data_IF_361587443373
#
_entry.id   IF_361587443373
#
_cell.length_a   1.000
_cell.length_b   1.000
_cell.length_c   1.000
_cell.angle_alpha   90.00
_cell.angle_beta   90.00
_cell.angle_gamma   90.00
#
_symmetry.space_group_name_H-M   'P 1'
#
loop_
_entity.id
_entity.type
_entity.pdbx_description
1 polymer ?
#
# COMPACT_ATOMS: atom_id res chain seq x y z
N UNK A 1 5.43 14.65 9.31
CA UNK A 1 5.26 13.81 8.63
C UNK A 1 4.75 14.18 6.97
N UNK A 2 5.48 13.55 5.55
CA UNK A 2 5.05 13.95 4.74
C UNK A 2 4.22 12.82 3.61
N UNK A 3 3.32 13.07 3.19
CA UNK A 3 2.76 11.72 2.38
C UNK A 3 2.97 12.52 0.88
N UNK A 4 3.45 11.94 0.08
CA UNK A 4 3.39 12.48 -1.54
C UNK A 4 2.32 10.94 -2.35
N UNK A 5 1.45 11.71 -2.82
CA UNK A 5 0.60 10.48 -3.60
C UNK A 5 1.26 10.42 -5.23
N UNK A 6 2.19 9.46 -5.73
CA UNK A 6 2.29 9.50 -6.79
C UNK A 6 1.66 8.92 -8.10
N UNK A 7 1.42 8.04 -8.21
CA UNK A 7 0.75 7.47 -8.99
C UNK A 7 -0.28 5.69 -8.63
N UNK A 8 -1.30 5.74 -8.79
CA UNK A 8 -2.06 4.70 -8.76
C UNK A 8 -2.16 4.11 -7.14
N UNK A 9 -1.39 3.41 -6.69
CA UNK A 9 -0.96 3.00 -5.40
C UNK A 9 0.35 3.09 -5.19
N UNK A 10 1.16 3.89 -5.61
CA UNK A 10 2.56 4.81 -5.25
C UNK A 10 2.25 5.34 -5.03
N UNK A 11 2.97 5.45 -3.47
CA UNK A 11 2.77 6.73 -2.39
C UNK A 11 4.57 6.80 -1.82
N UNK A 12 5.02 8.44 -1.22
CA UNK A 12 5.89 8.09 -1.10
C UNK A 12 5.78 8.53 0.65
N UNK A 13 6.13 8.50 2.17
CA UNK A 13 6.22 8.74 2.73
C UNK A 13 7.26 9.02 3.67
N UNK A 14 7.78 10.20 3.89
CA UNK A 14 8.83 10.79 4.22
C UNK A 14 8.41 10.91 5.96
N UNK A 15 9.48 9.93 6.86
CA UNK A 15 9.28 10.23 8.14
C UNK A 15 10.28 10.92 8.48
N UNK A 16 10.96 11.04 10.32
CA UNK A 16 12.16 11.64 10.74
C UNK A 16 13.02 10.73 10.07
N UNK A 17 13.02 9.49 10.41
CA UNK A 17 14.54 9.09 10.02
C UNK A 17 14.72 8.16 8.65
N UNK A 18 13.40 8.21 7.71
CA UNK A 18 13.19 7.34 6.63
C UNK A 18 12.24 7.95 5.85
N UNK A 19 12.98 7.53 4.39
CA UNK A 19 11.74 7.50 3.27
C UNK A 19 11.31 6.25 2.82
N UNK A 20 9.88 5.74 3.09
CA UNK A 20 9.12 4.82 2.57
C UNK A 20 8.76 4.66 1.09
N UNK A 21 8.95 4.40 -0.39
CA UNK A 21 8.07 4.03 -1.33
C UNK A 21 7.34 2.96 -1.42
N UNK A 22 6.33 3.13 -2.07
CA UNK A 22 5.17 1.87 -2.19
C UNK A 22 4.98 2.08 -3.60
N UNK A 23 5.26 0.64 -4.21
CA UNK A 23 4.61 0.49 -5.51
C UNK A 23 4.71 1.37 -6.23
N UNK A 24 6.29 1.98 -6.65
CA UNK A 24 6.12 2.69 -7.36
C UNK A 24 6.42 2.05 -8.81
N UNK A 25 6.08 2.24 -10.21
CA UNK A 25 6.28 2.16 -11.28
C UNK A 25 6.07 2.99 -12.52
N UNK A 26 5.83 4.17 -12.06
CA UNK A 26 5.82 5.20 -12.92
C UNK A 26 5.05 6.53 -12.05
N UNK A 27 5.67 8.21 -12.39
CA UNK A 27 5.10 8.99 -12.08
C UNK A 27 6.52 9.21 -11.78
N UNK A 28 6.71 11.03 -11.64
CA UNK A 28 7.28 11.90 -10.96
C UNK A 28 7.49 12.34 -9.66
N UNK A 29 8.83 11.38 -8.69
CA UNK A 29 9.07 11.51 -7.58
C UNK A 29 9.69 12.62 -7.33
N UNK A 30 9.08 13.22 -5.87
CA UNK A 30 9.96 14.54 -5.83
C UNK A 30 11.34 14.59 -5.61
N UNK A 31 12.04 15.72 -5.40
CA UNK A 31 13.30 15.70 -4.87
C UNK A 31 12.99 15.12 -3.22
N UNK A 32 14.23 14.57 -2.99
CA UNK A 32 14.58 13.55 -1.41
C UNK A 32 16.08 13.73 -1.04
N UNK A 33 16.27 14.09 0.39
CA UNK A 33 17.38 14.13 0.61
C UNK A 33 18.49 12.95 0.57
N UNK A 34 19.47 12.72 0.23
CA UNK A 34 20.02 11.27 0.14
C UNK A 34 20.87 10.97 1.94
N UNK A 35 20.53 11.45 2.73
CA UNK A 35 20.99 11.56 4.28
C UNK A 35 20.29 10.05 5.13
N UNK A 36 18.75 10.37 4.68
CA UNK A 36 18.15 9.53 4.78
C UNK A 36 17.79 8.10 4.01
N UNK A 37 18.04 7.07 4.92
CA UNK A 37 17.34 5.76 4.27
C UNK A 37 16.54 5.96 3.47
N UNK A 38 16.36 5.12 1.78
CA UNK A 38 15.08 5.40 1.06
C UNK A 38 15.06 3.38 1.28
N UNK A 39 13.61 3.32 1.54
CA UNK A 39 13.14 1.74 1.93
C UNK A 39 12.17 2.22 0.40
N UNK A 40 12.22 0.85 -0.51
CA UNK A 40 11.45 0.93 -1.61
C UNK A 40 10.56 -0.60 -1.80
N UNK A 41 9.33 -0.55 -1.26
CA UNK A 41 8.36 -1.61 -1.58
C UNK A 41 7.84 -2.19 -2.82
N UNK A 42 8.16 -3.41 -2.79
CA UNK A 42 7.22 -4.04 -4.20
C UNK A 42 5.80 -5.23 -3.80
N UNK A 43 4.48 -4.91 -3.92
CA UNK A 43 3.55 -5.76 -3.21
C UNK A 43 3.56 -6.76 -3.95
N UNK A 44 3.58 -6.87 -4.97
CA UNK A 44 3.54 -8.07 -6.15
C UNK A 44 4.25 -7.59 -7.19
N UNK A 45 4.25 -8.88 -8.14
CA UNK A 45 5.12 -8.80 -9.13
C UNK A 45 4.28 -8.00 -10.71
N UNK A 46 2.61 -7.73 -10.69
CA UNK A 46 2.09 -6.96 -11.41
C UNK A 46 2.79 -5.24 -12.13
N UNK A 47 2.43 -5.01 -13.58
CA UNK A 47 2.80 -3.98 -14.17
C UNK A 47 3.03 -2.71 -13.04
N UNK A 48 1.67 -2.75 -12.55
CA UNK A 48 1.55 -1.55 -11.69
C UNK A 48 1.64 -1.49 -10.73
N UNK A 49 2.39 -2.13 -10.19
CA UNK A 49 3.00 -2.30 -8.38
C UNK A 49 4.30 -2.41 -8.47
N UNK A 50 4.84 -3.07 -9.93
CA UNK A 50 6.43 -3.55 -10.14
C UNK A 50 6.99 -3.04 -11.34
N UNK A 51 8.07 -1.70 -11.34
CA UNK A 51 8.59 -2.21 -12.05
C UNK A 51 10.07 -1.84 -12.13
N UNK A 52 10.83 -2.40 -12.81
CA UNK A 52 12.50 -2.42 -12.76
C UNK A 52 13.21 -0.63 -12.63
N UNK A 53 12.23 0.42 -13.17
CA UNK A 53 13.03 1.51 -12.81
C UNK A 53 13.36 1.70 -11.27
N UNK A 54 12.33 1.53 -10.31
CA UNK A 54 12.67 1.67 -9.15
C UNK A 54 14.14 1.37 -8.45
N UNK A 55 15.08 0.24 -9.42
CA UNK A 55 16.38 0.12 -9.19
C UNK A 55 17.00 1.05 -9.85
N UNK A 56 16.68 2.03 -10.78
CA UNK A 56 17.54 3.28 -10.98
C UNK A 56 17.73 4.26 -10.11
N UNK A 57 16.86 4.21 -8.92
CA UNK A 57 17.10 4.96 -7.38
C UNK A 57 18.56 5.21 -6.99
N UNK A 58 19.19 3.53 -7.09
CA UNK A 58 20.01 3.11 -6.51
C UNK A 58 21.30 4.09 -7.11
N UNK A 59 21.23 4.67 -8.28
CA UNK A 59 22.56 5.56 -8.73
C UNK A 59 22.09 7.23 -7.74
N UNK A 60 21.18 7.41 -7.57
CA UNK A 60 20.86 8.98 -6.24
C UNK A 60 21.05 8.66 -5.17
N UNK A 61 20.75 7.48 -4.62
CA UNK A 61 20.61 7.28 -3.23
C UNK A 61 21.03 5.59 -3.02
N UNK A 62 22.48 5.93 -2.28
CA UNK A 62 23.45 5.23 -1.54
C UNK A 62 22.80 4.11 -0.26
N UNK A 63 21.91 5.12 0.30
CA UNK A 63 21.17 4.27 1.45
C UNK A 63 20.06 3.60 1.29
N UNK A 64 19.52 2.78 0.11
CA UNK A 64 18.58 2.28 -0.68
C UNK A 64 18.55 0.94 -0.07
N UNK A 65 16.75 0.26 0.33
CA UNK A 65 17.24 -0.90 0.51
C UNK A 65 15.25 -1.48 -0.24
N UNK A 66 15.84 -1.97 -0.69
CA UNK A 66 14.19 -2.99 -1.34
C UNK A 66 13.56 -4.01 -0.80
N UNK A 67 12.31 -4.06 -0.14
CA UNK A 67 11.82 -5.17 0.16
C UNK A 67 10.63 -5.09 -0.68
N UNK A 68 10.42 -6.45 -1.21
CA UNK A 68 10.11 -6.89 -2.12
C UNK A 68 9.05 -8.12 -1.87
N UNK A 69 7.87 -8.18 -2.49
CA UNK A 69 7.41 -9.37 -2.26
C UNK A 69 7.87 -10.72 -3.18
N UNK A 70 7.47 -12.37 -2.30
CA UNK A 70 8.36 -13.02 -2.40
C UNK A 70 7.95 -13.78 -3.88
N UNK A 71 6.78 -13.20 -4.51
CA UNK A 71 6.01 -13.53 -6.31
C UNK A 71 7.45 -12.44 -7.03
N UNK A 72 7.87 -11.81 -6.62
CA UNK A 72 9.04 -10.63 -7.34
C UNK A 72 10.03 -11.93 -7.87
N UNK A 73 10.59 -12.37 -8.91
CA UNK A 73 11.25 -13.42 -8.89
C UNK A 73 12.81 -12.46 -8.75
N UNK A 74 13.63 -13.18 -8.20
CA UNK A 74 14.89 -12.77 -7.61
C UNK A 74 15.88 -12.36 -9.11
N UNK A 75 15.46 -13.01 -9.84
CA UNK A 75 16.45 -13.02 -11.39
C UNK A 75 15.68 -11.55 -12.06
N UNK A 76 14.45 -11.09 -11.73
CA UNK A 76 14.47 -9.39 -12.18
C UNK A 76 15.32 -8.39 -10.94
N UNK A 77 15.90 -8.69 -10.28
CA UNK A 77 16.68 -7.84 -9.04
C UNK A 77 18.57 -7.75 -9.98
N UNK A 78 18.51 -6.50 -10.51
CA UNK A 78 19.83 -6.50 -10.59
C UNK A 78 21.17 -6.67 -9.90
N UNK A 79 22.29 -6.91 -10.18
CA UNK A 79 22.90 -7.82 -9.90
C UNK A 79 23.93 -7.03 -8.67
N UNK A 80 23.70 -5.78 -8.52
CA UNK A 80 24.30 -4.30 -8.10
C UNK A 80 23.22 -4.45 -6.81
N UNK A 81 21.84 -4.29 -6.83
CA UNK A 81 21.07 -4.21 -5.43
C UNK A 81 20.44 -5.26 -5.21
N UNK A 82 21.16 -6.90 -5.38
CA UNK A 82 20.82 -8.10 -5.02
C UNK A 82 21.13 -7.66 -3.40
N UNK A 83 22.44 -7.20 -2.48
CA UNK A 83 22.89 -7.25 -1.89
C UNK A 83 21.74 -6.11 -0.56
N UNK A 84 21.13 -5.33 -1.06
CA UNK A 84 20.20 -4.58 -0.63
C UNK A 84 18.43 -4.66 -0.93
N UNK A 85 18.60 -6.10 -1.35
CA UNK A 85 17.09 -6.70 -1.50
C UNK A 85 16.38 -7.90 -0.69
N UNK A 86 15.56 -7.92 0.24
CA UNK A 86 15.28 -8.51 1.07
C UNK A 86 13.62 -8.77 0.05
N UNK A 87 13.39 -10.07 0.57
CA UNK A 87 11.93 -10.91 -0.22
C UNK A 87 11.11 -10.74 1.50
N UNK A 88 9.93 -10.93 1.11
CA UNK A 88 9.34 -10.64 2.14
C UNK A 88 7.70 -11.60 2.01
N UNK A 89 7.78 -12.41 2.66
CA UNK A 89 6.57 -13.88 2.57
C UNK A 89 5.36 -13.50 3.38
N UNK A 90 4.19 -13.75 3.24
CA UNK A 90 3.36 -13.56 4.36
C UNK A 90 3.58 -14.17 5.50
N UNK A 91 3.29 -13.26 6.42
CA UNK A 91 3.50 -13.79 7.90
C UNK A 91 4.99 -13.44 8.57
N UNK A 92 5.85 -12.97 7.68
CA UNK A 92 7.53 -12.82 7.93
C UNK A 92 7.23 -11.35 8.71
N UNK A 93 8.09 -10.95 9.30
CA UNK A 93 8.97 -9.88 9.65
C UNK A 93 10.38 -9.51 9.59
N UNK A 94 10.48 -8.35 9.11
CA UNK A 94 11.52 -7.96 8.36
C UNK A 94 12.01 -7.14 9.68
N UNK A 95 13.24 -6.23 10.09
CA UNK A 95 13.99 -5.53 10.64
C UNK A 95 15.26 -5.25 10.35
N UNK A 96 15.09 -3.49 10.07
CA UNK A 96 16.20 -3.04 9.34
C UNK A 96 16.05 -1.58 10.15
N UNK A 97 17.44 -1.59 11.21
CA UNK A 97 17.21 0.13 11.91
C UNK A 97 16.31 0.04 12.89
N UNK A 98 15.74 1.17 12.40
CA UNK A 98 14.58 1.92 13.01
C UNK A 98 13.27 1.02 12.55
N UNK A 99 12.84 0.68 11.45
CA UNK A 99 11.83 0.06 10.35
C UNK A 99 11.97 -1.42 10.93
N UNK A 100 10.19 -1.27 11.25
CA UNK A 100 10.15 -3.06 11.02
C UNK A 100 8.50 -3.21 10.09
N UNK A 101 8.86 -4.17 9.33
CA UNK A 101 8.19 -4.80 8.22
C UNK A 101 7.27 -6.43 8.60
N UNK A 102 5.98 -6.20 8.59
CA UNK A 102 5.44 -7.45 8.93
C UNK A 102 4.45 -7.57 7.45
N UNK A 103 4.89 -8.38 6.65
CA UNK A 103 3.37 -8.77 5.58
C UNK A 103 2.85 -9.89 5.95
N UNK A 104 1.45 -9.71 5.33
CA UNK A 104 0.06 -10.00 5.09
C UNK A 104 0.10 -10.69 3.78
N UNK A 105 -1.15 -12.03 4.10
CA UNK A 105 -1.37 -12.29 2.77
C UNK A 105 -2.08 -11.64 1.40
N UNK A 106 -1.87 -11.31 0.29
CA UNK A 106 -2.47 -10.87 -0.63
C UNK A 106 -3.51 -12.03 -1.11
N UNK A 107 -4.78 -11.34 -1.36
CA UNK A 107 -6.11 -11.73 -1.67
C UNK A 107 -6.27 -11.97 -3.08
N UNK A 108 -4.98 -10.83 -4.07
CA UNK A 108 -4.66 -11.38 -5.32
C UNK A 108 -3.09 -12.09 -5.31
N UNK A 109 -2.04 -11.25 -5.64
CA UNK A 109 -0.98 -11.57 -5.38
C UNK A 109 0.27 -11.15 -4.56
N UNK A 110 1.04 -11.12 -4.13
CA UNK A 110 2.11 -11.16 -2.99
C UNK A 110 2.22 -11.09 -1.71
N UNK A 111 1.98 -9.76 -1.00
CA UNK A 111 1.41 -9.01 0.26
C UNK A 111 1.38 -7.49 0.42
N UNK A 112 0.83 -7.94 1.16
CA UNK A 112 0.26 -6.23 2.14
C UNK A 112 1.33 -6.07 3.15
N UNK A 113 2.15 -4.54 3.43
CA UNK A 113 2.75 -3.91 4.12
C UNK A 113 2.46 -3.39 5.84
N UNK A 114 2.87 -4.31 6.70
CA UNK A 114 2.82 -3.00 8.08
C UNK A 114 3.83 -2.89 8.25
N UNK A 115 4.24 -1.43 8.26
CA UNK A 115 5.38 -1.13 8.65
C UNK A 115 5.40 -0.21 10.16
N UNK A 116 6.58 -0.39 11.08
CA UNK A 116 6.25 0.55 12.23
C UNK A 116 7.99 1.07 12.06
N UNK A 117 7.54 2.50 12.18
CA UNK A 117 8.87 3.46 11.82
C UNK A 117 8.60 4.79 12.77
N UNK A 118 9.24 5.31 13.50
CA UNK A 118 9.22 6.82 14.33
C UNK A 118 8.28 6.76 15.48
N UNK A 119 7.39 5.59 15.50
CA UNK A 119 6.35 6.23 16.33
C UNK A 119 5.11 5.40 15.77
N UNK A 120 5.35 5.59 14.08
CA UNK A 120 4.33 5.46 13.85
C UNK A 120 3.71 3.79 12.68
N UNK A 121 2.65 3.89 13.13
CA UNK A 121 2.00 2.70 11.92
C UNK A 121 1.65 2.66 11.00
N UNK A 122 2.12 2.09 9.83
CA UNK A 122 1.63 2.39 8.49
C UNK A 122 1.57 1.26 7.53
N UNK A 123 0.31 1.25 7.27
CA UNK A 123 -0.35 -0.15 6.48
C UNK A 123 -0.49 0.26 4.69
N UNK A 124 0.06 -0.58 4.27
CA UNK A 124 -0.06 -0.37 2.71
C UNK A 124 -0.63 -1.73 2.49
N UNK A 125 -1.74 -1.75 1.68
CA UNK A 125 -2.57 -3.08 1.15
C UNK A 125 -1.81 -3.62 0.30
N UNK A 126 -1.56 -3.21 -0.74
CA UNK A 126 -1.26 -3.49 -1.96
C UNK A 126 -2.63 -3.86 -2.72
N UNK A 127 -2.78 -4.95 -3.29
CA UNK A 127 -4.17 -5.49 -4.09
C UNK A 127 -4.67 -6.73 -3.10
N UNK A 128 -4.35 -6.49 -1.20
CA UNK A 128 -4.84 -7.08 -0.31
C UNK A 128 -6.10 -6.57 -0.18
N UNK A 129 -7.78 -6.85 -1.10
CA UNK A 129 -8.75 -6.50 -1.15
C UNK A 129 -9.83 -7.26 -1.04
N UNK A 130 -11.01 -6.95 -0.65
CA UNK A 130 -12.07 -7.45 -1.09
C UNK A 130 -13.09 -7.05 -1.88
N UNK A 131 -12.33 -8.24 -2.49
CA UNK A 131 -12.27 -8.10 -4.44
C UNK A 131 -13.87 -8.71 -4.89
N UNK A 132 -14.85 -8.37 -4.70
CA UNK A 132 -16.22 -7.86 -5.48
C UNK A 132 -16.39 -8.10 -6.83
N UNK A 133 -16.32 -9.27 -8.02
CA UNK A 133 -16.92 -8.51 -9.07
C UNK A 133 -18.42 -9.08 -9.32
N UNK A 134 -19.11 -7.65 -10.11
CA UNK A 134 -20.12 -8.32 -10.37
C UNK A 134 -20.08 -9.32 -11.74
N UNK A 135 -20.94 -10.12 -12.03
CA UNK A 135 -21.11 -11.68 -13.02
C UNK A 135 -20.11 -12.33 -12.90
N UNK A 136 -19.60 -12.38 -11.69
CA UNK A 136 -18.45 -13.68 -11.10
C UNK A 136 -19.49 -14.60 -10.37
N UNK A 137 -18.81 -16.08 -10.33
CA UNK A 137 -19.21 -16.90 -9.43
C UNK A 137 -20.50 -16.53 -8.14
N UNK A 138 -21.28 -16.47 -7.91
CA UNK A 138 -21.08 -16.61 -6.47
C UNK A 138 -20.88 -17.10 -5.32
N UNK A 139 -20.09 -18.30 -5.54
CA UNK A 139 -19.30 -18.66 -4.61
C UNK A 139 -18.01 -18.84 -4.36
N UNK A 140 -17.38 -17.93 -5.66
CA UNK A 140 -16.44 -17.26 -6.02
C UNK A 140 -16.16 -15.98 -4.95
N UNK A 141 -16.97 -15.14 -4.97
CA UNK A 141 -17.23 -13.98 -4.43
C UNK A 141 -17.09 -14.32 -2.91
N UNK A 142 -18.07 -14.95 -2.75
CA UNK A 142 -18.01 -15.54 -1.17
C UNK A 142 -16.84 -15.90 -0.29
N UNK A 143 -16.04 -17.07 -1.33
CA UNK A 143 -14.49 -17.46 -0.74
C UNK A 143 -13.28 -16.34 -0.76
N UNK A 144 -14.07 -15.22 -1.66
CA UNK A 144 -13.28 -13.97 -1.68
C UNK A 144 -13.44 -13.06 -0.62
N UNK A 145 -14.60 -13.00 -0.11
CA UNK A 145 -15.04 -12.42 1.33
C UNK A 145 -14.43 -12.97 2.14
N UNK A 146 -14.68 -14.19 2.59
CA UNK A 146 -13.96 -14.86 3.30
C UNK A 146 -12.36 -14.82 3.47
N UNK A 147 -11.50 -15.14 2.21
CA UNK A 147 -10.20 -14.69 2.41
C UNK A 147 -9.65 -13.55 2.91
N UNK A 148 -10.37 -12.34 2.17
CA UNK A 148 -10.09 -11.34 3.14
C UNK A 148 -10.45 -10.67 4.29
N UNK A 149 -11.32 -11.31 4.92
CA UNK A 149 -12.04 -11.27 6.11
C UNK A 149 -10.72 -11.73 7.17
N UNK A 150 -10.46 -13.39 7.29
CA UNK A 150 -9.29 -14.14 7.55
C UNK A 150 -8.47 -13.35 7.52
N UNK A 151 -7.48 -12.32 6.68
CA UNK A 151 -6.47 -12.33 6.21
C UNK A 151 -6.16 -10.84 7.68
N UNK A 152 -7.67 -9.86 7.44
CA UNK A 152 -7.51 -8.57 7.99
C UNK A 152 -8.20 -8.74 9.55
N UNK A 153 -8.28 -9.83 9.80
CA UNK A 153 -8.88 -10.60 11.19
C UNK A 153 -7.39 -10.59 11.91
N UNK A 154 -6.37 -11.30 11.76
CA UNK A 154 -5.22 -11.13 11.98
C UNK A 154 -4.16 -9.83 12.64
N UNK A 155 -5.12 -8.44 11.74
CA UNK A 155 -4.91 -7.13 12.36
C UNK A 155 -5.37 -6.69 13.32
N UNK A 156 -7.03 -7.14 13.82
CA UNK A 156 -7.37 -7.07 15.38
C UNK A 156 -7.49 -6.18 16.11
N UNK A 157 -8.01 -4.55 15.98
CA UNK A 157 -7.38 -4.29 17.48
C UNK A 157 -6.39 -3.44 17.20
N UNK A 158 -5.12 -3.63 16.56
CA UNK A 158 -4.21 -2.91 15.92
C UNK A 158 -4.70 -1.28 15.54
N UNK A 159 -3.53 -0.43 15.36
CA UNK A 159 -3.93 1.15 15.12
C UNK A 159 -2.82 1.16 13.78
N UNK A 160 -3.83 1.77 12.92
CA UNK A 160 -2.91 2.55 11.72
C UNK A 160 -2.72 3.62 11.84
N UNK A 161 -1.74 4.68 12.12
CA UNK A 161 -1.63 6.20 12.44
C UNK A 161 -2.18 6.36 10.43
N UNK A 162 -1.78 5.66 9.57
CA UNK A 162 -2.20 5.78 7.90
C UNK A 162 -2.31 4.01 7.35
N UNK A 163 -3.68 4.05 6.37
CA UNK A 163 -3.23 3.14 5.47
C UNK A 163 -3.75 3.46 4.15
N UNK A 164 -2.78 3.04 3.35
CA UNK A 164 -3.49 3.01 1.60
C UNK A 164 -3.87 2.01 1.77
N UNK A 165 -5.63 2.01 1.32
CA UNK A 165 -6.29 1.48 0.90
C UNK A 165 -6.79 1.28 -0.90
N UNK A 166 -7.16 -0.33 -1.57
CA UNK A 166 -7.56 0.34 -2.64
C UNK A 166 -8.91 0.36 -2.73
N UNK A 167 -9.41 1.21 -3.61
CA UNK A 167 -11.17 2.16 -3.67
C UNK A 167 -11.07 2.13 -5.48
N UNK A 168 -10.92 0.51 -5.54
CA UNK A 168 -11.42 0.23 -6.87
C UNK A 168 -13.05 0.69 -8.15
N UNK A 169 -12.59 1.43 -8.80
CA UNK A 169 -14.11 1.95 -9.65
C UNK A 169 -14.85 0.82 -10.57
N UNK A 170 -14.26 -0.23 -11.34
CA UNK A 170 -14.33 -1.06 -11.73
C UNK A 170 -15.08 -2.46 -10.42
N UNK A 171 -15.18 -1.96 -9.60
CA UNK A 171 -16.13 -3.15 -8.36
C UNK A 171 -17.60 -2.71 -8.51
N UNK A 172 -17.95 -1.52 -9.16
CA UNK A 172 -19.49 -0.86 -9.43
C UNK A 172 -19.94 -0.10 -7.69
N UNK A 173 -20.75 -0.99 -7.50
CA UNK A 173 -21.53 -0.54 -6.40
C UNK A 173 -20.49 -0.99 -4.71
N UNK A 174 -20.11 -2.32 -5.74
CA UNK A 174 -19.38 -2.71 -4.08
C UNK A 174 -17.52 -2.51 -3.83
N UNK A 175 -17.67 -1.10 -4.26
CA UNK A 175 -16.02 -0.17 -5.02
C UNK A 175 -15.75 -0.30 -3.26
N UNK A 176 -16.60 -0.03 -2.43
CA UNK A 176 -16.29 0.31 -0.64
C UNK A 176 -15.77 -0.36 -0.07
N UNK A 177 -16.03 -2.15 -0.38
CA UNK A 177 -16.00 -3.52 0.71
C UNK A 177 -15.36 -3.69 1.58
N UNK A 178 -13.86 -3.45 0.42
CA UNK A 178 -12.42 -3.74 1.49
C UNK A 178 -12.09 -2.82 2.47
N UNK A 179 -12.55 -1.22 2.32
CA UNK A 179 -12.21 0.19 2.88
C UNK A 179 -13.05 -0.15 4.30
N UNK A 180 -14.21 -0.62 3.89
CA UNK A 180 -15.54 -0.67 5.10
C UNK A 180 -14.93 -2.26 6.16
N UNK A 181 -14.94 -3.42 5.63
CA UNK A 181 -13.94 -4.23 6.12
C UNK A 181 -12.73 -3.97 7.22
N UNK A 182 -11.69 -2.99 6.14
CA UNK A 182 -11.18 -3.09 6.92
C UNK A 182 -10.84 -2.04 8.73
N UNK A 183 -11.61 -1.07 8.04
CA UNK A 183 -11.73 -0.12 9.23
C UNK A 183 -12.85 -0.86 10.51
N UNK A 184 -13.37 -1.75 10.15
CA UNK A 184 -14.00 -2.54 11.27
C UNK A 184 -12.97 -3.54 12.05
N UNK A 185 -11.98 -3.71 11.79
CA UNK A 185 -11.07 -4.58 12.05
C UNK A 185 -9.52 -3.67 12.59
N UNK A 186 -9.70 -2.40 12.14
CA UNK A 186 -8.06 -2.01 12.66
C UNK A 186 -8.79 -0.37 12.37
N UNK A 187 -8.17 -0.04 13.33
CA UNK A 187 -8.62 1.70 14.06
C UNK A 187 -7.69 2.14 13.54
N UNK A 188 -8.32 2.93 12.66
CA UNK A 188 -7.27 3.53 11.08
C UNK A 188 -7.83 5.04 11.56
N UNK A 189 -6.72 6.16 11.39
CA UNK A 189 -6.50 7.20 11.45
C UNK A 189 -6.85 8.58 10.51
N UNK A 190 -6.18 7.49 9.56
CA UNK A 190 -5.74 8.81 8.36
C UNK A 190 -6.14 7.90 7.02
N UNK A 191 -6.97 7.30 6.23
CA UNK A 191 -7.13 6.65 4.90
C UNK A 191 -6.99 7.30 3.75
N UNK A 192 -5.82 6.55 2.94
CA UNK A 192 -5.57 7.33 1.70
C UNK A 192 -5.93 6.25 0.54
N UNK A 193 -7.12 6.66 0.24
CA UNK A 193 -6.94 5.38 -0.99
C UNK A 193 -6.27 5.59 -2.02
N UNK A 194 -6.51 4.30 -2.63
CA UNK A 194 -5.10 3.84 -3.85
C UNK A 194 -5.89 2.99 -4.70
N UNK A 195 -5.42 2.70 -5.80
CA UNK A 195 -5.80 1.73 -6.92
C UNK A 195 -7.35 2.24 -7.42
N UNK A 196 -7.38 3.66 -8.38
CA UNK A 196 -8.30 4.31 -8.46
C UNK A 196 -8.87 4.57 -10.01
N UNK A 197 -7.80 4.04 -10.65
CA UNK A 197 -7.27 4.15 -11.86
C UNK A 197 -7.60 5.87 -12.47
N UNK A 198 -6.38 6.92 -12.14
CA UNK A 198 -7.18 8.29 -12.28
C UNK A 198 -8.43 8.96 -12.37
N UNK A 199 -9.40 8.01 -11.91
CA UNK A 199 -10.87 8.31 -11.65
C UNK A 199 -11.10 9.22 -9.70
N UNK A 200 -10.42 10.19 -9.68
CA UNK A 200 -10.54 10.90 -8.29
C UNK A 200 -11.86 11.32 -8.19
N UNK A 201 -12.77 10.78 -9.02
CA UNK A 201 -14.60 11.21 -8.36
C UNK A 201 -15.13 9.90 -7.44
N UNK A 202 -14.41 8.92 -7.46
CA UNK A 202 -14.77 7.77 -6.64
C UNK A 202 -14.29 8.16 -4.98
N UNK A 203 -13.28 8.91 -4.89
CA UNK A 203 -13.10 9.23 -3.33
C UNK A 203 -14.09 10.05 -2.88
N UNK A 204 -14.84 11.49 -3.90
CA UNK A 204 -16.03 12.06 -2.64
C UNK A 204 -17.19 11.12 -3.56
N UNK A 205 -17.39 9.94 -4.26
CA UNK A 205 -18.32 9.08 -3.80
C UNK A 205 -18.68 7.95 -2.63
N UNK A 206 -17.30 7.65 -1.67
CA UNK A 206 -17.28 7.06 -0.75
C UNK A 206 -17.27 7.85 0.50
N UNK A 207 -16.91 9.11 0.10
CA UNK A 207 -17.09 9.93 1.28
C UNK A 207 -18.59 10.31 1.66
N UNK A 208 -18.88 10.37 0.45
CA UNK A 208 -21.05 10.64 0.18
C UNK A 208 -21.51 8.94 0.75
N UNK A 209 -20.61 7.75 0.58
CA UNK A 209 -22.12 6.79 0.97
C UNK A 209 -21.91 6.34 2.37
N UNK A 210 -23.10 5.98 2.44
CA UNK A 210 -23.70 5.31 3.77
C UNK A 210 -22.91 4.29 4.93
N UNK A 211 -21.98 3.69 3.78
CA UNK A 211 -21.00 2.91 4.57
C UNK A 211 -19.86 3.72 5.52
N UNK A 212 -19.67 4.60 5.05
CA UNK A 212 -18.27 5.43 5.55
C UNK A 212 -18.59 6.61 6.61
N UNK A 213 -20.02 6.55 7.09
CA UNK A 213 -21.09 7.56 7.85
C UNK A 213 -20.40 7.72 8.68
N UNK A 214 -19.59 6.91 9.77
CA UNK A 214 -18.61 6.58 10.94
C UNK A 214 -17.76 7.21 11.12
N UNK A 215 -16.55 6.69 9.94
CA UNK A 215 -15.08 7.18 9.75
C UNK A 215 -14.88 7.67 8.42
N UNK A 216 -16.11 8.67 7.87
CA UNK A 216 -15.39 9.43 6.27
C UNK A 216 -14.69 10.82 6.58
N UNK A 217 -14.49 11.26 7.77
CA UNK A 217 -13.60 12.33 8.17
C UNK A 217 -12.00 11.66 8.40
N UNK A 218 -11.81 10.58 8.15
CA UNK A 218 -11.00 10.12 8.08
C UNK A 218 -10.36 10.01 6.72
N UNK A 219 -10.51 9.63 5.71
CA UNK A 219 -10.39 9.63 4.00
C UNK A 219 -10.05 10.95 3.74
N UNK A 220 -8.67 10.68 3.52
CA UNK A 220 -8.18 11.85 2.70
C UNK A 220 -8.12 12.18 1.22
N UNK A 221 -8.95 13.33 0.90
CA UNK A 221 -9.16 13.13 -0.34
C UNK A 221 -7.75 13.46 -1.40
N UNK A 222 -7.64 13.09 -2.47
CA UNK A 222 -6.88 13.31 -3.69
C UNK A 222 -6.99 13.65 -4.64
N UNK A 223 -6.38 14.77 -5.46
CA UNK A 223 -7.08 15.18 -6.74
C UNK A 223 -6.11 15.02 -7.70
N UNK A 224 -4.89 14.62 -7.67
CA UNK A 224 -4.06 14.57 -8.23
C UNK A 224 -2.96 14.32 -8.32
N UNK A 225 -2.04 13.70 -9.14
CA UNK A 225 -0.81 13.29 -9.06
C UNK A 225 -0.31 14.22 -8.54
N UNK A 226 1.59 14.08 -7.56
CA UNK A 226 2.44 14.66 -6.92
C UNK A 226 1.69 15.53 -5.69
N UNK A 227 0.44 15.37 -5.25
CA UNK A 227 -0.08 16.21 -4.03
C UNK A 227 0.43 15.59 -3.15
N UNK A 228 0.69 16.44 -1.87
CA UNK A 228 1.27 16.30 -1.06
C UNK A 228 0.87 17.13 0.21
N UNK A 229 0.95 16.01 1.68
CA UNK A 229 -0.12 15.90 2.36
C UNK A 229 0.92 15.56 3.81
N UNK A 230 1.05 17.17 4.40
CA UNK A 230 1.40 17.54 5.93
C UNK A 230 1.00 17.24 6.81
N UNK A 231 1.12 15.83 7.72
CA UNK A 231 0.70 15.33 9.13
C UNK A 231 1.44 15.62 10.23
#
# INVERSE_FOLDING_TARGET
MKITYIHHSAFLVETESAYLLFDYFQGKLPEFSEEKPLYVFASHRHPDHFSKVIFELEEKHPKIHYILAFDIWSKRVPESCKGKTEFLNPGQILKDGTLKVEGFKSTDEGVAFWCSVDGLEIYHAGDLNHWYWDGEDPQWNKNMAKAYQEEISKMHGRTADIAFLPLDPRLGEDFYLGIDDFVREVDTKLIFPMHFWEDYTIIPKLIEHSSSEGWRDRIVEIHKEGEEFIR
#
